data_IF_080363673627
#
_entry.id   IF_080363673627
#
_cell.length_a   1.000
_cell.length_b   1.000
_cell.length_c   1.000
_cell.angle_alpha   90.00
_cell.angle_beta   90.00
_cell.angle_gamma   90.00
#
_symmetry.space_group_name_H-M   'P 1'
#
loop_
_entity.id
_entity.type
_entity.pdbx_description
1 polymer ?
#
# COMPACT_ATOMS: atom_id res chain seq x y z
N UNK A 1 -3.22 -2.02 -17.58
CA UNK A 1 -2.77 -2.33 -16.80
C UNK A 1 -3.44 -1.10 -15.29
N UNK A 2 -4.36 -1.76 -14.26
CA UNK A 2 -5.14 -0.98 -13.22
C UNK A 2 -4.94 -1.45 -11.63
N UNK A 3 -5.17 -0.54 -11.00
CA UNK A 3 -4.90 -0.51 -9.56
C UNK A 3 -5.98 0.40 -9.23
N UNK A 4 -6.37 0.20 -7.93
CA UNK A 4 -6.76 1.02 -6.79
C UNK A 4 -6.46 0.71 -5.32
N UNK A 5 -6.74 1.60 -4.50
CA UNK A 5 -6.65 1.70 -3.12
C UNK A 5 -7.84 2.60 -2.20
N UNK A 6 -7.98 1.85 -1.40
CA UNK A 6 -9.51 1.74 -0.27
C UNK A 6 -8.60 2.35 0.84
N UNK A 7 -9.23 3.66 0.94
CA UNK A 7 -8.37 4.43 2.29
C UNK A 7 -9.40 5.03 3.12
N UNK A 8 -9.34 4.55 4.19
CA UNK A 8 -10.96 4.99 5.25
C UNK A 8 -10.06 5.99 6.31
N UNK A 9 -10.46 7.13 6.17
CA UNK A 9 -10.37 8.58 7.25
C UNK A 9 -11.68 8.84 8.50
N UNK A 10 -11.03 8.13 9.60
CA UNK A 10 -12.02 8.12 10.59
C UNK A 10 -11.35 8.68 11.93
N UNK A 11 -11.12 8.24 12.48
CA UNK A 11 -10.23 8.21 13.63
C UNK A 11 -8.88 7.54 13.82
N UNK A 12 -8.92 6.47 12.49
CA UNK A 12 -7.27 6.45 12.03
C UNK A 12 -7.36 6.60 10.85
N UNK A 13 -6.41 6.74 10.10
CA UNK A 13 -5.83 6.26 8.48
C UNK A 13 -5.64 5.20 8.79
N UNK A 14 -6.81 4.51 7.39
CA UNK A 14 -6.32 2.80 7.34
C UNK A 14 -6.85 2.73 5.87
N UNK A 15 -5.23 2.44 5.27
CA UNK A 15 -5.61 1.21 4.34
C UNK A 15 -6.56 0.16 3.87
N UNK A 16 -7.66 0.08 3.45
CA UNK A 16 -8.58 -1.20 3.88
C UNK A 16 -8.26 -1.98 2.68
N UNK A 17 -7.90 -1.20 1.49
CA UNK A 17 -7.56 -2.60 0.27
C UNK A 17 -6.27 -1.78 -0.63
N UNK A 18 -5.53 -2.54 -1.08
CA UNK A 18 -4.69 -1.55 -2.30
C UNK A 18 -4.31 -2.89 -3.01
N UNK A 19 -5.13 -2.96 -4.16
CA UNK A 19 -4.91 -4.17 -5.08
C UNK A 19 -4.16 -3.09 -6.75
N UNK A 20 -3.99 -4.33 -7.17
CA UNK A 20 -3.29 -3.98 -8.91
C UNK A 20 -3.27 -5.36 -9.44
N UNK A 21 -4.08 -4.94 -10.52
CA UNK A 21 -4.85 -5.82 -11.28
C UNK A 21 -3.60 -7.17 -11.92
N UNK A 22 -4.11 -8.01 -11.91
CA UNK A 22 -3.24 -9.06 -12.87
C UNK A 22 -2.63 -9.02 -14.20
N UNK A 23 -2.89 -8.06 -14.44
CA UNK A 23 -2.80 -7.93 -15.77
C UNK A 23 -1.56 -7.16 -15.84
N UNK A 24 -0.88 -6.52 -15.40
CA UNK A 24 0.82 -6.71 -14.99
C UNK A 24 1.36 -7.45 -15.48
N UNK A 25 0.83 -8.33 -14.80
CA UNK A 25 1.73 -9.91 -14.41
C UNK A 25 1.65 -10.02 -16.00
N UNK A 26 0.40 -10.44 -16.53
CA UNK A 26 0.82 -10.86 -17.94
C UNK A 26 1.27 -10.64 -19.03
N UNK A 27 1.36 -8.81 -18.99
CA UNK A 27 1.99 -8.42 -19.77
C UNK A 27 3.68 -8.28 -19.71
N UNK A 28 3.97 -7.93 -18.58
CA UNK A 28 4.95 -7.95 -18.43
C UNK A 28 6.17 -8.83 -18.04
N UNK A 29 6.32 -10.31 -18.72
CA UNK A 29 7.23 -11.04 -17.82
C UNK A 29 7.82 -10.49 -17.35
N UNK A 30 8.91 -9.82 -18.03
CA UNK A 30 10.14 -9.34 -17.29
C UNK A 30 10.42 -8.73 -16.42
N UNK A 31 9.40 -7.47 -16.84
CA UNK A 31 9.57 -6.01 -15.72
C UNK A 31 8.48 -5.66 -15.35
N UNK A 32 7.44 -7.11 -15.00
CA UNK A 32 6.19 -7.20 -14.37
C UNK A 32 6.12 -6.60 -13.14
N UNK A 33 6.73 -7.34 -12.40
CA UNK A 33 7.19 -7.35 -10.80
C UNK A 33 7.27 -5.81 -10.57
N UNK A 34 8.07 -4.94 -11.13
CA UNK A 34 8.57 -3.83 -11.10
C UNK A 34 7.77 -2.69 -11.49
N UNK A 35 6.75 -3.10 -12.40
CA UNK A 35 5.81 -2.11 -13.21
C UNK A 35 4.88 -2.30 -11.41
N UNK A 36 4.37 -3.52 -11.38
CA UNK A 36 3.25 -3.91 -10.32
C UNK A 36 3.78 -2.99 -8.96
N UNK A 37 4.84 -3.50 -8.55
CA UNK A 37 5.24 -2.75 -7.60
C UNK A 37 5.26 -1.19 -7.43
N UNK A 38 5.37 -0.71 -8.26
CA UNK A 38 5.69 0.88 -9.21
C UNK A 38 4.53 1.46 -8.91
N UNK A 39 3.46 0.87 -9.51
CA UNK A 39 1.97 1.76 -9.10
C UNK A 39 1.27 1.40 -7.65
N UNK A 40 1.79 0.29 -7.10
CA UNK A 40 1.38 0.06 -5.60
C UNK A 40 2.29 0.95 -5.10
N UNK A 41 3.22 1.81 -4.99
CA UNK A 41 4.14 2.32 -4.38
C UNK A 41 3.05 3.93 -4.26
N UNK A 42 2.68 4.32 -5.95
CA UNK A 42 2.47 5.30 -5.90
C UNK A 42 1.17 5.88 -5.34
N UNK A 43 0.44 4.55 -5.37
CA UNK A 43 -1.14 4.70 -4.74
C UNK A 43 -0.92 4.68 -3.29
N UNK A 44 0.17 3.98 -2.58
CA UNK A 44 0.20 4.10 -1.02
C UNK A 44 1.15 5.68 -0.81
N UNK A 45 1.77 6.32 -1.59
CA UNK A 45 2.29 7.15 -0.99
C UNK A 45 1.16 9.04 -1.01
N UNK A 46 0.26 8.34 -2.24
CA UNK A 46 -0.90 9.39 -2.54
C UNK A 46 -1.53 8.76 -1.10
N UNK A 47 -1.97 7.97 -0.53
CA UNK A 47 -2.95 8.00 0.46
C UNK A 47 -1.67 8.17 1.63
N UNK A 48 -0.62 8.29 1.75
CA UNK A 48 0.20 9.05 2.78
C UNK A 48 -0.11 10.44 2.84
N UNK A 49 -0.27 10.92 1.52
CA UNK A 49 -0.38 12.77 1.29
C UNK A 49 -1.84 12.80 2.02
N UNK A 50 -3.28 11.88 1.96
CA UNK A 50 -3.93 12.47 2.12
C UNK A 50 -4.25 12.16 3.65
N UNK A 51 -3.44 11.12 4.35
CA UNK A 51 -3.39 11.20 5.48
C UNK A 51 -2.66 11.61 6.69
N UNK A 52 -2.20 12.69 5.64
CA UNK A 52 -0.68 13.93 6.58
C UNK A 52 -1.43 14.00 7.96
N UNK A 53 -3.01 14.65 7.88
CA UNK A 53 -3.22 15.41 9.38
C UNK A 53 -3.38 14.23 10.52
N UNK A 54 -2.87 12.89 10.04
CA UNK A 54 -3.16 11.84 10.98
C UNK A 54 -1.76 11.48 12.02
N UNK A 55 -0.82 11.92 11.48
CA UNK A 55 0.51 11.41 12.33
C UNK A 55 0.91 9.93 11.34
N UNK A 56 -0.36 9.27 11.70
CA UNK A 56 0.44 7.58 11.11
C UNK A 56 -0.78 7.36 10.04
N UNK A 57 -0.51 6.11 9.25
CA UNK A 57 -1.57 5.19 8.68
C UNK A 57 -0.81 4.00 8.60
N UNK A 58 -2.01 3.26 8.84
CA UNK A 58 -1.83 1.97 8.68
C UNK A 58 -2.78 1.33 7.60
N UNK A 59 -2.44 -0.64 7.45
CA UNK A 59 -2.49 -1.31 6.48
C UNK A 59 -3.11 -2.19 6.77
N UNK A 60 -4.28 -2.62 6.15
CA UNK A 60 -4.53 -3.85 6.43
C UNK A 60 -3.79 -5.04 5.68
N UNK A 61 -3.13 -5.89 5.91
CA UNK A 61 -2.67 -6.42 5.37
C UNK A 61 -2.81 -8.04 4.80
N UNK A 62 -2.83 -9.12 3.77
CA UNK A 62 -2.97 -10.11 3.59
C UNK A 62 -1.59 -10.76 4.00
N UNK A 63 -1.96 -12.05 3.64
CA UNK A 63 -0.22 -13.48 3.90
C UNK A 63 0.50 -12.55 2.92
N UNK A 64 1.52 -12.91 2.90
CA UNK A 64 2.72 -12.35 1.66
C UNK A 64 2.76 -11.22 1.66
N UNK A 65 2.15 -10.40 1.73
CA UNK A 65 2.40 -8.75 1.61
C UNK A 65 3.07 -7.83 2.51
N UNK A 66 3.45 -8.65 3.69
CA UNK A 66 3.79 -7.95 4.90
C UNK A 66 5.28 -6.94 4.76
N UNK A 67 6.43 -8.41 3.90
CA UNK A 67 7.24 -7.54 3.30
C UNK A 67 7.21 -6.60 2.62
N UNK A 68 7.02 -6.10 1.57
CA UNK A 68 6.16 -5.58 0.85
C UNK A 68 5.93 -3.88 1.31
N UNK A 69 4.78 -4.27 2.07
CA UNK A 69 4.84 -2.85 3.26
C UNK A 69 6.22 -2.53 3.97
N UNK A 70 6.74 -3.54 4.40
CA UNK A 70 8.42 -3.15 4.85
C UNK A 70 9.24 -2.84 4.34
N UNK A 71 9.17 -2.89 2.99
CA UNK A 71 10.23 -2.15 2.26
C UNK A 71 9.51 -0.43 2.30
N UNK A 72 8.47 -0.12 2.25
CA UNK A 72 7.75 0.90 2.41
C UNK A 72 8.07 2.02 3.08
N UNK A 73 8.71 1.04 4.64
CA UNK A 73 8.82 1.93 5.41
C UNK A 73 8.21 1.51 6.32
N UNK A 74 7.00 0.61 6.51
CA UNK A 74 5.79 -0.12 7.55
C UNK A 74 6.47 -0.85 8.72
N UNK A 75 6.13 -0.67 10.07
CA UNK A 75 6.34 -1.76 10.50
C UNK A 75 5.00 -2.63 10.72
N UNK A 76 4.78 -4.03 11.33
CA UNK A 76 4.25 -4.83 12.22
C UNK A 76 3.85 -4.36 13.39
N UNK A 77 2.30 -3.84 13.44
CA UNK A 77 1.73 -3.53 15.15
C UNK A 77 0.48 -4.16 15.14
N UNK A 78 0.22 -5.31 15.68
CA UNK A 78 -0.79 -5.98 15.79
C UNK A 78 -1.09 -6.80 14.83
N UNK A 79 -2.30 -6.11 14.57
CA UNK A 79 -2.86 -6.85 13.25
C UNK A 79 -2.75 -5.76 11.72
N UNK A 80 -1.75 -4.77 11.97
CA UNK A 80 -1.74 -3.78 11.18
C UNK A 80 -0.07 -3.15 10.67
N UNK A 81 0.12 -3.29 9.48
CA UNK A 81 1.57 -2.46 9.15
C UNK A 81 1.02 -0.83 9.24
N UNK A 82 2.30 -0.62 9.92
CA UNK A 82 2.30 0.95 10.37
C UNK A 82 3.05 1.94 10.03
N UNK A 83 2.69 3.42 9.64
CA UNK A 83 4.11 3.93 9.29
C UNK A 83 4.15 5.33 10.25
N UNK A 84 4.56 5.96 10.36
CA UNK A 84 4.62 7.28 11.00
C UNK A 84 5.22 8.38 9.79
N UNK A 85 3.93 9.31 10.29
CA UNK A 85 4.22 9.97 8.52
C UNK A 85 4.77 11.27 9.24
N UNK A 86 5.56 12.37 8.39
CA UNK A 86 6.10 13.14 9.14
C UNK A 86 4.94 14.73 9.11
#
# INVERSE_FOLDING_TARGET
>A
LLGYLRLRLDENATVRELKVTGQAANIGKTGTGVQHMGLGSKLMKIAEEKAAAYSKIRVTHGPGTRLYYEKLGYELQDYYMVKDLP
#
